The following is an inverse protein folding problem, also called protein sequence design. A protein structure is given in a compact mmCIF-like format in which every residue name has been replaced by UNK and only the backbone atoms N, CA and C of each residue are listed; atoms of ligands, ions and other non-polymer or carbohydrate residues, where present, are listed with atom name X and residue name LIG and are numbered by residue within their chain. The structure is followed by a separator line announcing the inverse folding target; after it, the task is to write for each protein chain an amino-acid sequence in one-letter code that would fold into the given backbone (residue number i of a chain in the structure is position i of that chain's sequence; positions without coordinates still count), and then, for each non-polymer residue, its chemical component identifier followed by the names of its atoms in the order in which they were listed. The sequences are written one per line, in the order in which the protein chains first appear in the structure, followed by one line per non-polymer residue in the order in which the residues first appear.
data_IF_686894369940
#
_entry.id   IF_686894369940
#
_cell.length_a   1.000
_cell.length_b   1.000
_cell.length_c   1.000
_cell.angle_alpha   90.00
_cell.angle_beta   90.00
_cell.angle_gamma   90.00
#
_symmetry.space_group_name_H-M   'P 1'
#
loop_
_entity.id
_entity.type
_entity.pdbx_description
1 polymer ?
#
# COMPACT_ATOMS: atom_id res chain seq x y z
N UNK A 1 10.74 -10.49 -5.59
CA UNK A 1 11.00 -10.22 -4.66
C UNK A 1 9.61 -10.05 -4.22
N UNK A 2 9.13 -11.37 -2.79
CA UNK A 2 8.13 -11.59 -1.81
C UNK A 2 8.02 -10.40 -1.22
N UNK A 3 6.63 -10.30 -0.71
CA UNK A 3 5.71 -9.07 -0.05
C UNK A 3 5.49 -9.63 1.09
N UNK A 4 5.79 -9.52 2.00
CA UNK A 4 5.32 -10.09 3.41
C UNK A 4 4.54 -9.00 4.60
N UNK A 5 4.02 -9.28 5.39
CA UNK A 5 3.70 -8.26 6.73
C UNK A 5 4.81 -7.76 7.10
N UNK A 6 5.43 -6.04 7.17
CA UNK A 6 6.06 -5.29 7.48
C UNK A 6 6.91 -5.20 6.48
N UNK A 7 6.63 -5.10 5.08
CA UNK A 7 7.34 -4.59 4.15
C UNK A 7 6.61 -3.37 3.94
N UNK A 8 7.74 -2.29 3.45
CA UNK A 8 7.05 -1.06 3.18
C UNK A 8 7.14 -1.23 1.32
N UNK A 9 5.89 -0.51 0.77
CA UNK A 9 5.60 -0.48 -0.62
C UNK A 9 5.72 1.11 -1.15
N UNK A 10 5.80 0.91 -2.21
CA UNK A 10 5.45 2.10 -3.03
C UNK A 10 4.13 2.05 -3.54
N UNK A 11 3.39 2.58 -3.50
CA UNK A 11 1.84 2.67 -4.28
C UNK A 11 2.21 3.92 -5.30
N UNK A 12 2.40 3.54 -6.68
CA UNK A 12 1.93 4.20 -7.89
C UNK A 12 1.49 5.40 -8.06
N UNK A 13 1.53 6.96 -8.47
CA UNK A 13 0.52 7.53 -8.89
C UNK A 13 -0.72 6.68 -9.37
N UNK A 14 -2.18 6.80 -9.18
CA UNK A 14 -3.03 6.14 -9.82
C UNK A 14 -4.28 6.87 -9.77
N UNK A 15 -4.91 7.27 -11.07
CA UNK A 15 -6.27 7.82 -11.36
C UNK A 15 -6.05 9.59 -10.28
N UNK A 16 -6.48 10.16 -9.65
CA UNK A 16 -6.60 10.85 -8.25
C UNK A 16 -5.85 11.20 -7.51
N UNK A 17 -5.32 10.17 -7.23
CA UNK A 17 -4.40 9.28 -5.88
C UNK A 17 -2.79 9.45 -5.88
N UNK A 18 -2.09 10.42 -5.33
CA UNK A 18 -0.63 10.58 -5.79
C UNK A 18 0.11 9.47 -5.59
N UNK A 19 1.34 9.26 -5.99
CA UNK A 19 2.27 8.39 -5.46
C UNK A 19 2.27 8.26 -3.79
N UNK A 20 2.38 7.30 -3.05
CA UNK A 20 2.76 7.36 -1.54
C UNK A 20 2.98 6.19 -1.20
N UNK A 21 3.86 5.78 0.25
CA UNK A 21 4.31 4.76 0.81
C UNK A 21 3.18 3.95 1.81
N UNK A 22 3.12 3.00 1.81
CA UNK A 22 2.59 1.50 2.73
C UNK A 22 3.33 0.49 3.44
N UNK A 23 3.14 0.92 4.41
CA UNK A 23 3.53 -0.48 5.35
C UNK A 23 2.40 -1.34 5.24
N UNK A 24 2.61 -2.90 4.24
CA UNK A 24 1.54 -4.37 4.71
C UNK A 24 1.84 -4.57 5.94
N UNK A 25 0.44 -4.78 6.66
CA UNK A 25 0.37 -5.87 7.74
C UNK A 25 -0.31 -6.96 7.46
N UNK A 26 -0.98 -6.96 6.41
CA UNK A 26 -1.69 -8.34 5.64
C UNK A 26 -1.35 -8.13 4.09
N UNK A 27 -1.17 -9.99 3.92
CA UNK A 27 -1.17 -10.20 2.64
C UNK A 27 -2.08 -11.18 2.24
N UNK A 28 -3.00 -11.01 0.90
CA UNK A 28 -4.00 -11.19 0.35
C UNK A 28 -4.07 -12.11 -1.01
N UNK A 29 -4.58 -13.16 -1.65
CA UNK A 29 -3.94 -13.65 -3.35
C UNK A 29 -4.12 -12.39 -3.99
N UNK A 30 -4.77 -11.27 -4.25
CA UNK A 30 -5.06 -10.34 -4.85
C UNK A 30 -4.11 -8.91 -4.62
N UNK A 31 -3.99 -8.77 -2.95
CA UNK A 31 -3.45 -7.76 -2.97
C UNK A 31 -3.09 -7.48 -1.46
N UNK A 32 -2.81 -6.71 -0.94
CA UNK A 32 -2.30 -6.20 0.70
C UNK A 32 -3.12 -5.31 1.15
N UNK A 33 -2.99 -5.28 2.35
CA UNK A 33 -3.31 -4.64 3.56
C UNK A 33 -2.66 -4.12 4.72
N UNK A 34 -3.42 -2.94 5.38
CA UNK A 34 -1.93 -2.26 5.49
C UNK A 34 -1.94 -0.39 6.00
N UNK A 35 -1.23 0.10 6.44
CA UNK A 35 -0.89 1.46 6.96
C UNK A 35 -0.81 2.89 5.95
N UNK A 36 -1.53 3.59 5.54
CA UNK A 36 -0.52 4.77 4.60
C UNK A 36 0.47 5.40 5.01
N UNK A 37 1.80 5.64 4.50
CA UNK A 37 2.75 6.16 5.32
C UNK A 37 2.99 7.54 5.08
N UNK A 38 2.33 7.83 3.93
CA UNK A 38 2.47 9.52 2.95
C UNK A 38 1.46 9.62 2.36
N UNK A 39 1.83 11.04 2.13
CA UNK A 39 0.62 11.57 1.38
C UNK A 39 -0.81 11.86 2.05
N UNK A 40 -1.87 12.72 1.61
CA UNK A 40 -3.34 13.04 1.96
C UNK A 40 -4.22 12.06 3.47
N UNK A 41 -3.42 10.90 3.19
CA UNK A 41 -4.36 9.52 3.85
C UNK A 41 -3.43 9.11 4.70
N UNK A 42 -2.18 9.96 5.00
CA UNK A 42 -1.30 9.34 6.33
C UNK A 42 -1.74 8.58 7.25
N UNK A 43 -1.41 7.57 7.58
CA UNK A 43 -2.12 7.21 9.19
C UNK A 43 -3.39 6.26 8.65
N UNK A 44 -4.19 6.25 7.64
CA UNK A 44 -5.19 5.81 7.37
C UNK A 44 -5.36 4.35 7.57
N UNK A 45 -5.62 3.02 7.15
CA UNK A 45 -5.63 1.69 6.87
C UNK A 45 -6.15 1.53 5.60
N UNK A 46 -5.38 0.82 4.97
CA UNK A 46 -6.07 0.73 3.42
C UNK A 46 -6.18 -0.96 3.51
N UNK A 47 -7.32 -1.17 3.20
CA UNK A 47 -7.67 -2.92 2.65
C UNK A 47 -7.48 -3.45 1.51
N UNK A 48 -7.22 -3.22 0.57
CA UNK A 48 -6.65 -3.43 -0.68
C UNK A 48 -6.28 -2.32 -1.58
N UNK A 49 -4.55 -2.35 -1.66
CA UNK A 49 -3.65 -1.63 -1.77
C UNK A 49 -3.23 -2.33 -3.32
N UNK A 50 -3.69 -2.06 -4.43
CA UNK A 50 -3.45 -2.82 -6.09
C UNK A 50 -1.88 -2.81 -5.75
N UNK A 51 -0.94 -3.57 -6.16
CA UNK A 51 0.38 -3.45 -7.06
C UNK A 51 -0.10 -3.60 -8.27
N UNK A 52 0.10 -2.43 -9.07
CA UNK A 52 0.66 -2.50 -10.41
C UNK A 52 2.36 -2.75 -10.76
N UNK A 53 2.46 -3.95 -11.15
CA UNK A 53 3.38 -3.99 -11.86
C UNK A 53 4.32 -3.03 -12.86
#
# INVERSE_FOLDING_TARGET
MTIEPGSIVTIMAFDDVPEHQFRVDEVFEDGVGGIVLTGPLAGEYASQAILKN
#
